data_IF_203796792620
#
_entry.id   IF_203796792620
#
_cell.length_a   1.000
_cell.length_b   1.000
_cell.length_c   1.000
_cell.angle_alpha   90.00
_cell.angle_beta   90.00
_cell.angle_gamma   90.00
#
_symmetry.space_group_name_H-M   'P 1'
#
loop_
_entity.id
_entity.type
_entity.pdbx_description
1 polymer ?
#
# COMPACT_ATOMS: atom_id res chain seq x y z
N UNK A 1 11.31 19.21 15.73
CA UNK A 1 10.42 19.02 15.75
C UNK A 1 9.27 20.30 16.03
N UNK A 2 8.91 20.56 17.10
CA UNK A 2 8.23 21.94 17.51
C UNK A 2 8.94 22.96 16.56
N UNK A 3 10.00 23.09 16.98
CA UNK A 3 11.23 24.20 16.55
C UNK A 3 10.65 24.62 14.80
N UNK A 4 10.47 23.98 14.11
CA UNK A 4 10.25 23.99 12.86
C UNK A 4 8.39 23.73 12.35
N UNK A 5 7.89 23.38 13.41
CA UNK A 5 6.36 23.90 13.44
C UNK A 5 6.31 24.94 13.07
N UNK A 6 6.93 25.41 14.20
CA UNK A 6 6.62 27.43 14.68
C UNK A 6 6.97 27.99 13.44
N UNK A 7 8.37 27.62 12.79
CA UNK A 7 9.10 28.62 11.30
C UNK A 7 8.00 28.34 10.25
N UNK A 8 7.57 26.86 10.24
CA UNK A 8 6.93 27.10 8.99
C UNK A 8 5.02 28.04 9.22
N UNK A 9 4.69 28.05 10.07
CA UNK A 9 3.19 28.20 10.94
C UNK A 9 3.82 29.91 10.65
N UNK A 10 4.58 30.52 10.90
CA UNK A 10 5.37 31.88 10.96
C UNK A 10 5.49 32.67 9.38
N UNK A 11 5.80 31.25 8.45
CA UNK A 11 6.13 31.98 7.26
C UNK A 11 4.85 31.70 6.50
N UNK A 12 3.86 31.42 6.56
CA UNK A 12 2.32 31.67 6.06
C UNK A 12 1.87 30.76 4.57
N UNK A 13 3.16 30.14 4.44
CA UNK A 13 3.16 28.79 3.61
C UNK A 13 2.49 27.41 3.67
N UNK A 14 1.42 27.28 4.68
CA UNK A 14 0.88 26.09 5.19
C UNK A 14 -0.79 26.83 5.28
N UNK A 15 -1.22 26.29 4.39
CA UNK A 15 -3.41 26.42 4.14
C UNK A 15 -3.87 25.51 5.06
N UNK A 16 -3.85 26.04 6.03
CA UNK A 16 -4.91 25.42 7.22
C UNK A 16 -6.41 24.69 6.94
N UNK A 17 -6.40 24.16 5.97
CA UNK A 17 -7.56 23.46 5.41
C UNK A 17 -8.73 22.49 6.06
N UNK A 18 -8.61 22.68 7.47
CA UNK A 18 -9.38 22.14 8.67
C UNK A 18 -8.55 20.66 8.93
N UNK A 19 -9.45 19.87 10.10
CA UNK A 19 -8.88 19.06 10.85
C UNK A 19 -9.62 17.78 10.03
N UNK A 20 -10.83 17.89 9.26
CA UNK A 20 -11.60 16.92 8.40
C UNK A 20 -11.98 17.38 6.98
N UNK A 21 -11.00 17.00 6.15
CA UNK A 21 -11.45 17.42 4.54
C UNK A 21 -12.04 16.33 3.66
N UNK A 22 -13.00 16.44 2.68
CA UNK A 22 -13.71 15.14 2.28
C UNK A 22 -12.30 14.60 1.30
N UNK A 23 -12.21 13.35 1.40
CA UNK A 23 -11.08 12.50 0.86
C UNK A 23 -11.09 13.22 -0.75
N UNK A 24 -9.54 13.57 -1.27
CA UNK A 24 -9.46 14.07 -2.51
C UNK A 24 -10.43 13.51 -3.88
N UNK A 25 -11.18 13.77 -4.37
CA UNK A 25 -11.72 13.43 -5.39
C UNK A 25 -11.43 12.02 -6.42
N UNK A 26 -11.36 11.34 -6.58
CA UNK A 26 -11.62 9.90 -7.24
C UNK A 26 -11.56 10.63 -8.76
N UNK A 27 -12.29 11.50 -9.28
CA UNK A 27 -12.51 11.79 -10.35
C UNK A 27 -11.99 11.91 -11.47
N UNK A 28 -10.50 12.22 -11.00
CA UNK A 28 -9.76 12.89 -12.72
C UNK A 28 -9.25 10.89 -12.56
N UNK A 29 -8.88 10.14 -11.72
CA UNK A 29 -8.32 9.02 -12.05
C UNK A 29 -9.19 7.55 -12.30
N UNK A 30 -10.29 7.70 -11.88
CA UNK A 30 -11.14 6.94 -12.45
C UNK A 30 -12.22 6.54 -13.34
N UNK A 31 -11.42 5.11 -13.97
CA UNK A 31 -11.55 4.96 -15.48
C UNK A 31 -10.47 5.67 -16.45
N UNK A 32 -9.53 6.26 -16.59
CA UNK A 32 -8.71 6.85 -16.94
C UNK A 32 -7.69 5.93 -16.72
N UNK A 33 -8.16 4.49 -17.52
CA UNK A 33 -7.22 3.70 -17.76
C UNK A 33 -6.37 3.44 -19.31
N UNK A 34 -5.47 4.06 -19.76
CA UNK A 34 -4.69 3.82 -20.81
C UNK A 34 -4.14 2.67 -21.21
N UNK A 35 -5.44 1.59 -21.59
CA UNK A 35 -4.88 0.55 -22.23
C UNK A 35 -4.06 0.42 -23.50
N UNK A 36 -4.24 1.76 -24.25
CA UNK A 36 -3.51 1.31 -25.41
C UNK A 36 -2.65 2.02 -25.40
N UNK A 37 -2.13 2.89 -24.64
CA UNK A 37 -0.43 3.25 -24.27
C UNK A 37 0.24 1.84 -23.42
N UNK A 38 -0.43 1.31 -22.76
CA UNK A 38 -0.34 0.11 -22.08
C UNK A 38 0.28 -1.50 -23.19
N UNK A 39 0.18 -1.05 -24.31
CA UNK A 39 -0.26 -2.55 -25.55
C UNK A 39 1.29 -1.90 -26.66
N UNK A 40 1.77 -0.72 -26.36
CA UNK A 40 3.04 -0.31 -27.22
C UNK A 40 3.97 -1.48 -26.52
N UNK A 41 4.99 -2.02 -27.67
CA UNK A 41 6.22 -2.51 -27.36
C UNK A 41 7.04 -2.04 -26.31
N UNK A 42 7.04 -1.17 -26.38
CA UNK A 42 8.19 -0.59 -25.17
C UNK A 42 7.38 -0.70 -23.72
N UNK A 43 5.90 -0.49 -22.88
CA UNK A 43 4.96 -0.84 -22.37
C UNK A 43 5.01 -1.91 -21.52
N UNK A 44 4.64 -2.82 -22.73
CA UNK A 44 4.10 -4.30 -22.63
C UNK A 44 5.74 -4.95 -21.53
N UNK A 45 6.73 -4.77 -22.02
CA UNK A 45 8.08 -5.29 -21.47
C UNK A 45 7.90 -4.93 -19.86
N UNK A 46 8.03 -3.86 -19.94
CA UNK A 46 7.96 -3.13 -18.20
C UNK A 46 6.12 -3.77 -17.67
N UNK A 47 5.30 -3.65 -17.95
CA UNK A 47 4.25 -4.27 -17.59
C UNK A 47 4.47 -5.75 -17.36
N UNK A 48 5.03 -6.61 -18.23
CA UNK A 48 5.31 -7.94 -18.31
C UNK A 48 6.54 -7.99 -16.94
N UNK A 49 7.68 -7.21 -16.73
CA UNK A 49 8.58 -7.31 -15.70
C UNK A 49 7.65 -6.73 -14.60
N UNK A 50 7.04 -5.79 -14.31
CA UNK A 50 6.39 -5.55 -13.11
C UNK A 50 5.50 -6.76 -12.77
N UNK A 51 4.75 -7.60 -13.93
CA UNK A 51 3.56 -8.58 -13.04
C UNK A 51 4.83 -9.24 -12.90
N UNK A 52 5.39 -10.18 -13.33
CA UNK A 52 6.53 -11.00 -12.76
C UNK A 52 7.11 -10.69 -11.39
N UNK A 53 7.97 -9.70 -11.41
CA UNK A 53 8.02 -8.98 -9.65
C UNK A 53 7.36 -8.95 -8.88
N UNK A 54 5.97 -8.84 -9.20
CA UNK A 54 4.33 -8.73 -8.27
C UNK A 54 4.12 -10.35 -7.99
N UNK A 55 4.20 -10.53 -8.91
CA UNK A 55 3.90 -12.43 -8.86
C UNK A 55 4.91 -12.85 -7.81
N UNK A 56 6.07 -12.88 -8.24
CA UNK A 56 7.04 -13.52 -7.24
C UNK A 56 7.26 -13.21 -5.68
N UNK A 57 7.02 -11.69 -5.42
CA UNK A 57 6.96 -11.34 -4.33
C UNK A 57 5.42 -11.35 -3.72
N UNK A 58 4.01 -11.46 -4.37
CA UNK A 58 3.12 -11.78 -3.75
C UNK A 58 3.46 -13.58 -2.98
N UNK A 59 4.06 -14.24 -4.15
CA UNK A 59 3.79 -15.46 -3.90
C UNK A 59 5.00 -15.53 -2.94
N UNK A 60 6.21 -15.16 -3.09
CA UNK A 60 7.12 -15.47 -1.18
C UNK A 60 6.57 -14.58 -0.25
N UNK A 61 5.96 -13.86 -0.68
CA UNK A 61 5.60 -13.33 0.60
C UNK A 61 4.27 -14.30 1.64
N UNK A 62 3.63 -14.80 0.47
CA UNK A 62 2.32 -15.80 0.91
C UNK A 62 3.03 -17.13 1.74
N UNK A 63 4.34 -17.37 0.91
CA UNK A 63 5.14 -18.33 1.65
C UNK A 63 5.79 -18.13 2.76
N UNK A 64 6.22 -16.76 2.92
CA UNK A 64 7.40 -16.45 4.24
C UNK A 64 5.97 -16.56 5.18
N UNK A 65 4.38 -15.93 5.05
CA UNK A 65 3.81 -15.69 5.99
C UNK A 65 3.19 -17.04 6.31
N UNK A 66 2.68 -17.68 5.77
CA UNK A 66 2.26 -19.07 6.00
C UNK A 66 3.20 -20.01 6.60
N UNK A 67 4.19 -19.94 6.30
CA UNK A 67 5.19 -20.56 7.08
C UNK A 67 5.31 -20.48 8.61
N UNK A 68 5.55 -18.65 8.80
CA UNK A 68 5.07 -18.22 10.18
C UNK A 68 3.97 -19.08 10.91
N UNK A 69 2.76 -18.67 10.01
CA UNK A 69 1.27 -19.36 10.76
C UNK A 69 1.48 -20.59 11.24
N UNK A 70 2.20 -21.09 10.50
CA UNK A 70 2.00 -23.05 10.74
C UNK A 70 1.00 -23.51 9.79
N UNK A 71 0.51 -22.90 8.49
CA UNK A 71 -0.38 -23.25 7.94
C UNK A 71 0.09 -23.88 6.66
N UNK A 72 1.14 -24.36 6.79
CA UNK A 72 1.84 -24.93 5.81
C UNK A 72 1.93 -26.52 6.10
N UNK A 73 1.76 -27.49 5.44
CA UNK A 73 1.25 -29.13 5.70
C UNK A 73 2.94 -29.47 5.65
N UNK A 74 2.97 -30.97 6.37
CA UNK A 74 4.26 -31.55 6.42
C UNK A 74 5.01 -31.84 5.40
N UNK A 75 4.12 -31.68 4.02
CA UNK A 75 4.92 -31.40 2.57
C UNK A 75 5.28 -30.81 1.91
N UNK A 76 5.33 -29.45 2.86
CA UNK A 76 5.42 -28.03 2.26
C UNK A 76 4.62 -27.26 1.06
N UNK A 77 2.79 -28.01 1.36
CA UNK A 77 2.13 -27.20 0.44
C UNK A 77 1.23 -26.27 1.40
N UNK A 78 1.20 -25.32 1.03
CA UNK A 78 0.62 -23.90 1.21
C UNK A 78 -1.00 -24.26 0.86
N UNK A 79 -1.93 -24.56 1.94
CA UNK A 79 -3.22 -24.88 1.21
C UNK A 79 -4.08 -23.51 1.08
N UNK A 80 -4.71 -23.53 -0.13
CA UNK A 80 -5.22 -22.55 -0.97
C UNK A 80 -4.26 -21.23 -0.95
N UNK A 81 -2.67 -21.37 -1.40
CA UNK A 81 -1.96 -20.54 -2.34
C UNK A 81 -2.52 -19.70 -3.12
N UNK A 82 -3.50 -20.77 -4.02
CA UNK A 82 -4.15 -20.33 -5.55
C UNK A 82 -4.93 -19.68 -5.23
N UNK A 83 -5.48 -19.83 -4.48
CA UNK A 83 -6.90 -18.76 -4.00
C UNK A 83 -6.40 -17.51 -3.59
N UNK A 84 -5.53 -17.19 -2.81
CA UNK A 84 -4.65 -15.99 -2.14
C UNK A 84 -4.19 -15.47 -3.35
N UNK A 85 -3.52 -16.12 -4.26
CA UNK A 85 -3.09 -15.73 -5.28
C UNK A 85 -3.86 -14.95 -6.45
N UNK A 86 -5.10 -15.30 -6.22
CA UNK A 86 -6.52 -14.81 -7.08
C UNK A 86 -7.06 -13.98 -6.43
N UNK A 87 -6.84 -13.89 -5.10
CA UNK A 87 -7.34 -12.49 -4.35
C UNK A 87 -6.54 -11.75 -4.55
N UNK A 88 -5.57 -11.65 -4.49
CA UNK A 88 -4.15 -10.86 -4.79
C UNK A 88 -4.67 -9.83 -6.43
N UNK A 89 -4.80 -10.47 -7.45
CA UNK A 89 -4.85 -10.32 -8.66
C UNK A 89 -6.07 -9.57 -8.50
N UNK A 90 -7.24 -9.84 -7.82
CA UNK A 90 -8.33 -9.51 -8.00
C UNK A 90 -8.29 -7.93 -7.48
N UNK A 91 -7.91 -8.37 -6.55
CA UNK A 91 -7.71 -6.74 -5.56
C UNK A 91 -7.15 -5.75 -6.44
N UNK A 92 -6.03 -6.23 -6.88
CA UNK A 92 -4.75 -5.25 -8.22
C UNK A 92 -6.31 -4.60 -9.34
N UNK A 93 -6.43 -5.67 -9.80
CA UNK A 93 -7.05 -5.19 -10.74
C UNK A 93 -8.40 -4.41 -10.56
N UNK A 94 -8.94 -4.28 -9.28
CA UNK A 94 -9.94 -3.67 -8.46
C UNK A 94 -9.31 -2.29 -8.18
N UNK A 95 -8.26 -2.43 -7.72
CA UNK A 95 -7.10 -0.68 -7.80
C UNK A 95 -6.86 -0.32 -9.08
N UNK A 96 -6.42 -0.84 -9.90
CA UNK A 96 -6.25 -0.47 -11.22
C UNK A 96 -7.52 0.47 -11.56
N UNK A 97 -8.65 -0.32 -11.72
CA UNK A 97 -9.67 0.60 -12.17
C UNK A 97 -9.96 2.01 -11.09
N UNK A 98 -9.28 1.89 -10.40
CA UNK A 98 -9.59 3.16 -9.34
C UNK A 98 -8.81 4.23 -9.69
N UNK A 99 -7.65 3.65 -10.25
CA UNK A 99 -6.04 4.41 -10.89
C UNK A 99 -5.04 4.51 -9.72
N UNK A 100 -5.24 3.12 -8.78
CA UNK A 100 -4.25 2.87 -7.64
C UNK A 100 -3.10 1.99 -8.48
N UNK A 101 -1.48 1.74 -7.89
CA UNK A 101 -0.95 0.54 -8.34
C UNK A 101 -1.28 -0.70 -8.04
N UNK A 102 -0.39 -1.81 -8.41
CA UNK A 102 -1.14 -3.01 -7.52
C UNK A 102 -0.91 -3.11 -6.13
N UNK A 103 -1.84 -3.89 -5.66
CA UNK A 103 -1.65 -3.92 -4.57
C UNK A 103 -1.37 -5.52 -4.04
N UNK A 104 -0.20 -5.48 -3.14
CA UNK A 104 0.26 -7.31 -2.53
C UNK A 104 0.21 -7.32 -1.41
N UNK A 105 0.15 -8.19 -0.77
CA UNK A 105 0.79 -8.80 0.23
C UNK A 105 2.16 -8.48 1.10
N UNK A 106 1.59 -7.86 2.53
CA UNK A 106 3.26 -7.20 2.94
C UNK A 106 3.99 -8.11 3.76
N UNK A 107 4.99 -8.24 3.78
CA UNK A 107 6.07 -9.44 4.01
C UNK A 107 6.24 -8.65 5.86
N UNK A 108 6.11 -7.61 6.28
CA UNK A 108 5.88 -7.24 7.97
C UNK A 108 4.83 -7.88 7.80
N UNK A 109 3.89 -8.22 7.82
CA UNK A 109 2.45 -8.72 8.24
C UNK A 109 2.87 -10.21 8.54
N UNK A 110 4.03 -10.85 8.41
CA UNK A 110 4.09 -12.29 8.82
C UNK A 110 4.58 -11.91 10.80
N UNK A 111 5.05 -10.44 11.56
CA UNK A 111 5.23 -10.43 12.42
C UNK A 111 3.90 -10.45 13.11
N UNK A 112 2.32 -10.08 12.46
CA UNK A 112 1.10 -10.10 12.91
C UNK A 112 0.39 -10.93 13.32
N UNK A 113 0.81 -11.87 12.01
CA UNK A 113 0.23 -13.12 12.18
C UNK A 113 1.04 -14.38 13.57
N UNK A 114 2.30 -14.12 13.34
CA UNK A 114 3.18 -14.72 14.74
C UNK A 114 2.64 -14.13 16.21
N UNK A 115 2.01 -12.93 16.26
CA UNK A 115 1.38 -12.43 17.49
C UNK A 115 0.05 -12.75 17.67
N UNK A 116 -0.54 -13.48 16.74
CA UNK A 116 -1.98 -14.36 16.79
C UNK A 116 -2.99 -14.16 15.52
N UNK A 117 -2.59 -13.00 14.71
CA UNK A 117 -3.72 -12.85 13.85
C UNK A 117 -3.24 -13.75 12.58
N UNK A 118 -4.50 -14.62 12.81
CA UNK A 118 -4.50 -16.12 12.16
C UNK A 118 -6.03 -16.14 11.11
N UNK A 119 -6.80 -15.48 11.89
CA UNK A 119 -8.09 -15.71 11.24
C UNK A 119 -8.36 -14.39 10.38
N UNK A 120 -8.13 -13.97 10.09
CA UNK A 120 -7.79 -12.23 8.94
C UNK A 120 -8.40 -11.34 9.36
N UNK A 121 -9.44 -11.46 10.55
CA UNK A 121 -10.15 -10.82 11.71
C UNK A 121 -9.28 -9.01 11.03
N UNK A 122 -8.04 -9.03 12.00
CA UNK A 122 -6.58 -8.13 12.03
C UNK A 122 -6.85 -7.59 10.57
N UNK A 123 -7.09 -8.38 9.35
CA UNK A 123 -6.98 -7.70 8.13
C UNK A 123 -7.94 -6.68 7.76
N UNK A 124 -8.99 -7.76 7.91
CA UNK A 124 -10.33 -6.43 8.09
C UNK A 124 -10.60 -5.25 8.73
N UNK A 125 -10.10 -5.58 10.10
CA UNK A 125 -9.92 -3.92 11.07
C UNK A 125 -8.71 -3.25 10.59
N UNK A 126 -7.71 -3.61 10.27
CA UNK A 126 -6.92 -2.55 9.87
C UNK A 126 -7.07 -1.90 8.25
N UNK A 127 -8.26 -2.51 7.42
CA UNK A 127 -8.49 -2.10 6.42
C UNK A 127 -9.74 -0.71 6.57
N UNK A 128 -10.29 -1.63 7.95
CA UNK A 128 -11.43 -0.44 8.15
C UNK A 128 -10.91 1.02 8.95
N UNK A 129 -9.91 0.37 9.52
CA UNK A 129 -8.98 2.06 10.00
C UNK A 129 -8.17 2.62 9.49
N UNK A 130 -8.23 2.46 8.14
CA UNK A 130 -7.05 2.73 7.13
C UNK A 130 -8.30 3.40 6.13
N UNK A 131 -9.52 3.23 5.94
CA UNK A 131 -10.44 4.05 5.65
C UNK A 131 -11.18 5.12 6.23
N UNK A 132 -11.22 4.59 7.98
CA UNK A 132 -11.44 5.52 8.78
C UNK A 132 -10.45 6.88 8.68
N UNK A 133 -8.94 6.26 8.40
CA UNK A 133 -7.88 7.09 8.66
C UNK A 133 -7.65 7.76 7.41
N UNK A 134 -8.51 7.81 6.40
CA UNK A 134 -8.48 8.22 5.09
C UNK A 134 -9.55 9.90 5.25
N UNK A 135 -9.92 10.00 6.21
CA UNK A 135 -10.75 11.27 6.62
C UNK A 135 -9.73 12.61 7.84
N UNK A 136 -9.02 11.49 8.18
CA UNK A 136 -7.55 11.90 8.40
C UNK A 136 -6.34 12.95 7.36
N UNK A 137 -6.52 12.18 6.06
CA UNK A 137 -5.57 12.41 5.65
C UNK A 137 -4.60 14.15 5.59
N UNK A 138 -5.56 14.92 5.53
CA UNK A 138 -4.98 16.04 5.55
C UNK A 138 -4.25 16.57 6.99
N UNK A 139 -4.58 16.03 7.70
CA UNK A 139 -3.40 15.81 8.95
C UNK A 139 -2.08 14.96 8.62
N UNK A 140 -2.28 13.43 7.95
CA UNK A 140 -1.10 13.09 7.78
C UNK A 140 -0.46 13.72 6.66
N UNK A 141 -0.84 14.68 5.98
CA UNK A 141 -0.44 15.48 4.97
C UNK A 141 0.71 16.59 5.49
N UNK A 142 -0.33 17.14 6.50
CA UNK A 142 0.62 17.87 7.45
C UNK A 142 1.75 17.67 8.14
N UNK A 143 1.76 16.09 8.57
CA UNK A 143 2.84 15.80 8.75
C UNK A 143 4.01 15.09 7.95
N UNK A 144 3.62 14.99 6.62
CA UNK A 144 4.36 14.69 5.68
C UNK A 144 5.25 15.97 5.37
N UNK A 145 4.09 16.62 5.21
CA UNK A 145 5.27 18.20 4.46
C UNK A 145 6.27 18.39 5.67
N UNK A 146 6.14 18.45 6.98
CA UNK A 146 6.87 18.66 8.08
C UNK A 146 8.39 17.55 8.37
N UNK A 147 8.04 16.37 7.69
CA UNK A 147 8.67 15.09 8.12
C UNK A 147 9.84 14.80 6.42
N UNK A 148 9.37 15.29 5.30
CA UNK A 148 10.05 15.11 4.00
C UNK A 148 11.55 15.75 4.56
N UNK A 149 11.63 17.04 4.76
CA UNK A 149 13.42 17.02 4.81
C UNK A 149 14.44 16.57 6.25
N UNK A 150 13.43 16.14 6.74
CA UNK A 150 13.84 14.89 7.95
C UNK A 150 14.27 13.38 7.22
N UNK A 151 13.24 13.05 6.71
CA UNK A 151 13.78 11.76 5.97
C UNK A 151 14.40 12.17 4.67
N UNK A 152 14.54 13.07 3.93
CA UNK A 152 15.74 13.16 2.75
C UNK A 152 17.03 13.37 3.77
N UNK A 153 17.03 14.15 4.61
CA UNK A 153 18.27 13.62 5.67
C UNK A 153 19.32 12.54 6.14
N UNK A 154 18.12 11.11 6.36
CA UNK A 154 18.46 10.06 6.87
C UNK A 154 18.70 9.01 5.58
N UNK A 155 17.73 9.06 4.79
CA UNK A 155 17.67 8.12 3.67
C UNK A 155 18.68 8.43 2.19
N UNK A 156 19.97 9.99 2.32
CA UNK A 156 21.04 10.27 2.22
C UNK A 156 22.00 9.88 2.56
N UNK A 157 21.47 9.15 3.84
CA UNK A 157 23.03 8.45 4.19
C UNK A 157 23.07 6.96 4.86
N UNK A 158 21.59 6.12 3.87
CA UNK A 158 22.10 4.98 3.51
C UNK A 158 21.52 4.60 2.36
#
# INVERSE_FOLDING_TARGET
MLAITVIGLVTGRVDYDGVFSAPPTIAPIFMELDIVSALELGMVSIVLSILFVNLFDTAGTLLGVATKAGIADEKGNIRNLDLALRADSTSSVAGALIGCAPVTSYVESAAGVSAGGRTGLTACTVGLLFLLATFFLPWLAWFQHLLLPALLSTWRCL
#
